data_IF_836780281769
#
_entry.id   IF_836780281769
#
_cell.length_a   1.000
_cell.length_b   1.000
_cell.length_c   1.000
_cell.angle_alpha   90.00
_cell.angle_beta   90.00
_cell.angle_gamma   90.00
#
_symmetry.space_group_name_H-M   'P 1'
#
loop_
_entity.id
_entity.type
_entity.pdbx_description
1 polymer ?
#
# COMPACT_ATOMS: atom_id res chain seq x y z
N UNK A 1 17.46 -47.10 2.15
CA UNK A 1 18.54 -46.38 1.55
C UNK A 1 18.52 -44.96 0.87
N UNK A 2 18.72 -43.78 1.78
CA UNK A 2 18.68 -42.62 1.72
C UNK A 2 19.98 -42.22 1.02
N UNK A 3 19.09 -40.84 0.00
CA UNK A 3 20.84 -40.52 -0.93
C UNK A 3 21.30 -39.85 0.47
N UNK A 4 22.59 -39.78 -0.39
CA UNK A 4 23.38 -38.81 0.86
C UNK A 4 23.66 -37.54 0.15
N UNK A 5 23.97 -36.33 1.13
CA UNK A 5 23.94 -35.29 0.47
C UNK A 5 25.43 -34.70 0.18
N UNK A 6 24.99 -34.04 -0.96
CA UNK A 6 26.28 -33.65 -1.75
C UNK A 6 27.05 -32.21 -0.79
N UNK A 7 28.34 -32.94 -0.67
CA UNK A 7 29.81 -32.53 -0.27
C UNK A 7 29.55 -30.95 -0.67
N UNK A 8 29.64 -30.24 0.03
CA UNK A 8 29.99 -28.42 -0.44
C UNK A 8 31.21 -28.01 -1.60
N UNK A 9 30.66 -27.52 -2.35
CA UNK A 9 32.19 -27.24 -2.92
C UNK A 9 31.96 -25.75 -2.94
N UNK A 10 32.90 -25.00 -2.60
CA UNK A 10 33.26 -23.50 -2.32
C UNK A 10 32.97 -22.39 -2.96
N UNK A 11 32.45 -21.43 -2.88
CA UNK A 11 32.13 -19.81 -3.49
C UNK A 11 31.44 -19.11 -4.95
N UNK A 12 30.70 -18.74 -4.51
CA UNK A 12 30.03 -17.92 -5.51
C UNK A 12 28.88 -18.56 -6.48
N UNK A 13 27.80 -17.64 -6.03
CA UNK A 13 26.25 -17.69 -6.43
C UNK A 13 25.59 -18.50 -5.25
N UNK A 14 25.17 -18.20 -4.50
CA UNK A 14 23.63 -19.10 -3.82
C UNK A 14 23.30 -17.76 -3.15
N UNK A 15 21.76 -16.73 -4.04
CA UNK A 15 20.93 -16.32 -3.92
C UNK A 15 20.02 -15.98 -5.29
N UNK A 16 19.34 -17.32 -5.92
CA UNK A 16 18.58 -17.08 -6.53
C UNK A 16 17.45 -16.75 -5.90
N UNK A 17 16.72 -15.72 -5.20
CA UNK A 17 16.18 -15.67 -4.24
C UNK A 17 14.84 -16.19 -5.23
N UNK A 18 14.30 -17.44 -5.13
CA UNK A 18 13.05 -17.43 -5.18
C UNK A 18 12.21 -16.18 -5.31
N UNK A 19 11.89 -16.30 -6.44
CA UNK A 19 10.16 -15.72 -6.73
C UNK A 19 9.12 -16.32 -6.08
N UNK A 20 9.22 -15.77 -4.91
CA UNK A 20 7.97 -15.55 -3.86
C UNK A 20 7.10 -14.38 -4.72
N UNK A 21 6.19 -14.58 -5.61
CA UNK A 21 5.24 -14.50 -6.04
C UNK A 21 4.38 -14.31 -5.08
N UNK A 22 4.17 -13.20 -3.59
CA UNK A 22 3.26 -12.32 -3.37
C UNK A 22 2.58 -11.42 -4.25
N UNK A 23 1.76 -11.74 -4.59
CA UNK A 23 0.62 -10.92 -5.07
C UNK A 23 0.73 -9.52 -4.33
N UNK A 24 1.74 -9.04 -4.35
CA UNK A 24 1.46 -7.28 -3.44
C UNK A 24 0.10 -7.03 -3.73
N UNK A 25 -0.90 -7.24 -3.13
CA UNK A 25 -1.97 -6.11 -3.23
C UNK A 25 -1.18 -4.64 -3.71
N UNK A 26 -0.88 -4.30 -4.95
CA UNK A 26 0.06 -3.01 -4.95
C UNK A 26 -1.03 -2.23 -5.44
N UNK A 27 -1.18 -0.64 -3.54
CA UNK A 27 -1.62 0.34 -3.43
C UNK A 27 -1.72 1.14 -4.95
N UNK A 28 -2.20 1.61 -5.88
CA UNK A 28 -2.08 2.90 -6.42
C UNK A 28 -2.35 3.77 -6.32
N UNK A 29 -2.03 5.36 -6.41
CA UNK A 29 -2.36 6.49 -6.03
C UNK A 29 -3.18 6.82 -7.98
N UNK A 30 -4.69 7.29 -7.61
CA UNK A 30 -5.34 7.59 -8.70
C UNK A 30 -6.08 8.97 -8.49
N UNK A 31 -5.74 9.55 -7.36
CA UNK A 31 -5.77 11.48 -7.55
C UNK A 31 -5.29 11.47 -6.23
N UNK A 32 -4.34 13.16 -6.47
CA UNK A 32 -4.64 13.56 -4.73
C UNK A 32 -4.69 15.09 -4.72
N UNK A 33 -5.54 15.25 -4.22
CA UNK A 33 -5.54 16.99 -4.25
C UNK A 33 -6.02 17.58 -2.61
N UNK A 34 -5.20 19.04 -2.57
CA UNK A 34 -5.38 19.55 -1.56
C UNK A 34 -7.07 20.19 -1.31
N UNK A 35 -7.52 20.31 0.04
CA UNK A 35 -8.44 20.85 0.02
C UNK A 35 -8.37 21.43 1.76
N UNK A 36 -9.15 22.46 2.05
CA UNK A 36 -9.35 22.90 3.57
C UNK A 36 -10.00 22.26 4.35
N UNK A 37 -8.98 22.05 5.45
CA UNK A 37 -9.34 21.05 6.53
C UNK A 37 -10.68 21.37 7.22
N UNK A 38 -11.43 20.62 7.24
CA UNK A 38 -13.00 20.23 8.16
C UNK A 38 -13.14 19.29 8.62
N UNK A 39 -13.55 19.49 10.16
CA UNK A 39 -14.19 17.84 10.80
C UNK A 39 -15.30 16.62 9.47
N UNK A 40 -15.77 17.39 8.87
CA UNK A 40 -17.02 16.78 7.73
C UNK A 40 -16.23 16.43 6.61
N UNK A 41 -14.77 16.36 6.42
CA UNK A 41 -13.84 15.57 5.34
C UNK A 41 -13.45 13.93 6.13
N UNK A 42 -13.74 13.89 7.41
CA UNK A 42 -13.50 12.34 8.03
C UNK A 42 -14.58 11.72 8.15
N UNK A 43 -15.85 12.40 7.87
CA UNK A 43 -17.17 11.64 7.95
C UNK A 43 -17.19 11.70 6.58
N UNK A 44 -17.17 12.12 5.79
CA UNK A 44 -16.76 12.09 4.13
C UNK A 44 -15.86 11.21 3.85
N UNK A 45 -14.55 10.75 4.08
CA UNK A 45 -13.78 9.43 4.06
C UNK A 45 -14.27 8.04 4.38
N UNK A 46 -14.96 8.82 5.79
CA UNK A 46 -15.57 7.14 6.33
C UNK A 46 -16.62 6.61 5.55
N UNK A 47 -17.66 7.22 5.01
CA UNK A 47 -18.55 6.96 4.40
C UNK A 47 -17.89 6.08 2.83
N UNK A 48 -17.39 6.90 2.35
CA UNK A 48 -16.52 6.21 1.30
C UNK A 48 -16.11 5.42 1.33
N UNK A 49 -15.30 4.80 2.38
CA UNK A 49 -14.42 4.08 2.70
C UNK A 49 -15.38 2.45 2.65
N UNK A 50 -16.42 3.09 3.79
CA UNK A 50 -17.77 2.17 4.20
C UNK A 50 -18.41 1.09 2.54
N UNK A 51 -18.69 2.34 2.06
CA UNK A 51 -19.35 2.03 0.93
C UNK A 51 -18.68 1.66 -0.45
N UNK A 52 -17.30 2.21 -1.05
CA UNK A 52 -16.52 1.92 -2.18
C UNK A 52 -15.21 0.88 -1.87
N UNK A 53 -15.08 0.80 -0.44
CA UNK A 53 -13.88 -0.52 -0.02
C UNK A 53 -14.07 -1.52 -0.76
N UNK A 54 -15.00 -2.25 -0.93
CA UNK A 54 -15.51 -3.54 -1.54
C UNK A 54 -15.07 -3.26 -3.22
N UNK A 55 -15.04 -1.89 -3.58
CA UNK A 55 -14.73 -2.03 -5.29
C UNK A 55 -13.17 -1.26 -5.45
N UNK A 56 -12.38 -2.46 -4.47
CA UNK A 56 -11.01 -1.89 -5.00
C UNK A 56 -10.66 -0.63 -4.66
N UNK A 57 -11.57 0.49 -3.84
CA UNK A 57 -10.97 1.98 -3.40
C UNK A 57 -11.47 2.42 -2.10
N UNK A 58 -9.80 3.12 -1.43
CA UNK A 58 -9.60 3.60 -0.23
C UNK A 58 -9.31 4.94 -0.94
N UNK A 59 -10.26 5.62 0.26
CA UNK A 59 -9.75 7.63 0.49
C UNK A 59 -8.98 7.51 1.86
N UNK A 60 -8.08 8.62 1.47
CA UNK A 60 -6.87 8.83 2.53
C UNK A 60 -7.33 10.22 2.88
N UNK A 61 -7.14 10.86 3.90
CA UNK A 61 -7.38 12.14 4.45
C UNK A 61 -5.59 12.32 5.98
N UNK A 62 -4.77 13.28 4.94
CA UNK A 62 -3.70 13.99 5.88
C UNK A 62 -3.83 15.09 6.00
N UNK A 63 -3.24 15.76 7.18
CA UNK A 63 -3.14 16.75 7.35
C UNK A 63 -1.50 17.74 6.69
N UNK A 64 -1.80 18.89 5.82
CA UNK A 64 -0.93 19.18 5.17
C UNK A 64 0.48 19.27 6.03
N UNK A 65 1.64 19.01 6.08
CA UNK A 65 2.26 19.38 7.14
C UNK A 65 3.09 20.99 6.90
N UNK A 66 2.65 21.73 6.01
CA UNK A 66 3.12 23.08 6.27
C UNK A 66 2.17 23.74 6.50
N UNK A 67 0.90 23.66 5.89
CA UNK A 67 -0.86 23.88 6.84
C UNK A 67 -1.70 23.54 7.44
N UNK A 68 -1.64 23.09 8.78
CA UNK A 68 -2.50 22.53 9.29
C UNK A 68 -4.16 22.92 9.05
N UNK A 69 -4.45 24.05 8.09
CA UNK A 69 -5.45 24.71 7.49
C UNK A 69 -5.99 23.86 6.46
N UNK A 70 -5.01 22.86 6.07
CA UNK A 70 -5.57 22.30 4.75
C UNK A 70 -5.27 20.61 4.86
N UNK A 71 -5.62 20.33 3.91
CA UNK A 71 -5.91 18.50 4.20
C UNK A 71 -5.20 17.89 2.77
N UNK A 72 -5.08 17.12 2.57
CA UNK A 72 -4.68 16.23 1.28
C UNK A 72 -5.47 14.83 1.35
N UNK A 73 -6.59 15.07 0.25
CA UNK A 73 -7.28 14.46 0.47
C UNK A 73 -7.00 13.11 -0.89
N UNK A 74 -6.39 11.64 -0.64
CA UNK A 74 -5.99 10.95 -1.50
C UNK A 74 -6.94 9.33 -2.00
N UNK A 75 -7.08 9.43 -3.09
CA UNK A 75 -7.99 8.38 -3.62
C UNK A 75 -6.75 7.32 -4.03
N UNK A 76 -6.89 6.30 -3.45
CA UNK A 76 -6.29 4.78 -3.68
C UNK A 76 -7.07 3.49 -4.33
N UNK A 77 -6.15 2.67 -5.30
CA UNK A 77 -6.75 1.17 -5.81
C UNK A 77 -6.18 0.53 -5.12
N UNK A 78 -6.99 -0.58 -4.90
CA UNK A 78 -6.36 -1.79 -4.05
C UNK A 78 -6.43 -2.81 -4.52
#
# INVERSE_FOLDING_TARGET
>A
MLPEPPACISNKICAAQEETTKMESKIEVLATVKVQHSDDLYKIVDCLNRTLKRDNLMFGLALDENDKRQAIFTIYRT
#
